data_IF_559171320386
#
_entry.id   IF_559171320386
#
_cell.length_a   1.000
_cell.length_b   1.000
_cell.length_c   1.000
_cell.angle_alpha   90.00
_cell.angle_beta   90.00
_cell.angle_gamma   90.00
#
_symmetry.space_group_name_H-M   'P 1'
#
loop_
_entity.id
_entity.type
_entity.pdbx_description
1 polymer ?
#
# COMPACT_ATOMS: atom_id res chain seq x y z
N UNK A 1 -4.35 8.14 1.45
CA UNK A 1 -5.59 8.57 0.47
C UNK A 1 -6.14 9.93 0.38
N UNK A 2 -5.79 11.18 1.60
CA UNK A 2 -6.26 12.24 1.17
C UNK A 2 -7.78 12.00 1.68
N UNK A 3 -8.46 11.25 2.81
CA UNK A 3 -9.51 10.94 3.47
C UNK A 3 -9.22 11.31 4.86
N UNK A 4 -8.37 10.91 5.80
CA UNK A 4 -8.36 11.08 7.59
C UNK A 4 -6.60 11.01 7.73
N UNK A 5 -6.87 11.27 8.87
CA UNK A 5 -5.64 12.20 9.27
C UNK A 5 -5.06 11.49 10.40
N UNK A 6 -4.01 10.83 10.90
CA UNK A 6 -3.43 10.01 11.82
C UNK A 6 -2.01 10.03 11.93
N UNK A 7 -1.58 8.94 12.18
CA UNK A 7 -0.16 8.39 11.96
C UNK A 7 -0.44 6.91 10.84
N UNK A 8 0.05 7.03 10.06
CA UNK A 8 -0.20 6.14 8.79
C UNK A 8 1.18 5.71 8.39
N UNK A 9 1.31 4.02 8.22
CA UNK A 9 2.77 3.93 7.55
C UNK A 9 3.15 4.03 6.75
N UNK A 10 2.44 4.01 5.34
CA UNK A 10 2.80 5.01 4.45
C UNK A 10 3.37 6.67 4.47
N UNK A 11 2.33 7.45 4.92
CA UNK A 11 3.01 9.07 5.54
C UNK A 11 4.18 9.01 5.92
N UNK A 12 4.11 8.20 7.02
CA UNK A 12 5.45 7.90 8.50
C UNK A 12 6.95 7.77 7.05
N UNK A 13 6.63 6.56 6.69
CA UNK A 13 7.52 6.26 5.45
C UNK A 13 8.23 7.33 4.63
N UNK A 14 7.35 7.72 3.86
CA UNK A 14 7.84 9.41 3.21
C UNK A 14 8.09 10.28 4.16
N UNK A 15 8.19 10.53 4.93
CA UNK A 15 8.32 11.64 5.83
C UNK A 15 9.92 11.50 6.50
N UNK A 16 9.64 10.11 7.18
CA UNK A 16 11.33 9.75 7.83
C UNK A 16 12.16 10.05 6.25
N UNK A 17 11.79 9.32 4.97
CA UNK A 17 12.92 9.20 4.06
C UNK A 17 13.18 10.84 3.36
N UNK A 18 12.27 11.86 3.56
CA UNK A 18 12.56 13.14 3.39
C UNK A 18 12.91 14.00 4.25
N UNK A 19 12.75 13.55 5.67
CA UNK A 19 13.60 14.65 6.47
C UNK A 19 15.12 13.92 6.49
N UNK A 20 15.84 12.56 6.02
CA UNK A 20 16.80 12.19 6.57
C UNK A 20 17.59 12.56 4.75
N UNK A 21 16.89 12.79 3.31
CA UNK A 21 17.31 13.43 2.52
C UNK A 21 17.15 14.83 2.45
N UNK A 22 16.53 15.41 3.08
CA UNK A 22 16.52 17.00 3.79
C UNK A 22 17.93 17.36 4.96
N UNK A 23 18.20 15.91 5.25
CA UNK A 23 19.85 16.19 6.37
C UNK A 23 20.94 16.37 5.24
N UNK A 24 20.89 15.17 4.39
CA UNK A 24 21.95 15.18 3.36
C UNK A 24 22.14 16.22 2.66
N UNK A 25 20.93 16.99 2.11
CA UNK A 25 21.00 18.08 1.27
C UNK A 25 21.44 19.49 1.93
N UNK A 26 21.33 19.56 3.46
CA UNK A 26 21.92 19.98 4.29
C UNK A 26 23.30 19.45 4.27
N UNK A 27 23.97 18.75 4.76
CA UNK A 27 25.26 18.53 4.93
C UNK A 27 25.79 19.03 3.63
N UNK A 28 25.45 18.63 2.55
CA UNK A 28 25.93 18.61 0.76
C UNK A 28 26.05 20.60 1.27
N UNK A 29 24.91 21.39 1.57
CA UNK A 29 25.46 22.89 1.85
C UNK A 29 26.03 23.60 2.59
N UNK A 30 26.95 23.03 3.64
CA UNK A 30 27.31 23.28 4.65
C UNK A 30 26.64 23.74 6.18
N UNK A 31 25.21 23.08 5.85
CA UNK A 31 24.10 23.72 6.88
C UNK A 31 24.00 22.37 7.72
N UNK A 32 25.14 22.51 8.68
CA UNK A 32 25.38 21.36 9.71
C UNK A 32 24.41 21.85 10.63
N UNK A 33 23.56 22.88 10.73
CA UNK A 33 22.22 23.09 12.45
C UNK A 33 20.95 22.28 11.08
N UNK A 34 20.75 22.76 10.19
CA UNK A 34 19.71 22.35 9.87
C UNK A 34 19.84 20.34 9.39
N UNK A 35 21.02 19.75 9.21
CA UNK A 35 21.46 18.60 9.26
C UNK A 35 21.29 17.98 10.59
N UNK A 36 21.19 18.34 11.10
CA UNK A 36 21.69 17.75 12.79
C UNK A 36 19.63 17.76 12.76
N UNK A 37 19.07 18.63 12.76
CA UNK A 37 17.67 18.49 13.18
C UNK A 37 16.70 18.10 12.49
N UNK A 38 17.13 17.81 11.09
CA UNK A 38 16.48 16.83 9.95
C UNK A 38 16.60 15.41 10.15
N UNK A 39 17.85 15.13 10.65
CA UNK A 39 17.92 13.88 11.05
C UNK A 39 17.91 13.34 12.46
N UNK A 40 17.55 14.32 13.48
CA UNK A 40 16.68 14.21 14.88
C UNK A 40 15.43 13.74 14.96
N UNK A 41 14.66 14.92 13.77
CA UNK A 41 13.17 14.42 13.82
C UNK A 41 13.24 12.96 12.76
N UNK A 42 14.02 12.68 11.81
CA UNK A 42 13.29 11.74 11.32
C UNK A 42 13.52 10.15 12.26
N UNK A 43 15.20 10.42 13.08
CA UNK A 43 14.70 9.29 13.75
C UNK A 43 13.86 9.21 14.99
N UNK A 44 13.64 10.07 15.54
CA UNK A 44 12.81 10.03 16.19
C UNK A 44 11.38 9.29 16.14
N UNK A 45 10.79 9.70 14.69
CA UNK A 45 10.07 9.61 14.37
C UNK A 45 10.14 7.65 13.66
N UNK A 46 11.62 7.42 13.24
CA UNK A 46 11.44 6.07 12.55
C UNK A 46 11.73 4.83 13.98
N UNK A 47 12.01 5.60 15.22
CA UNK A 47 12.04 4.84 16.57
C UNK A 47 10.53 4.75 17.29
N UNK A 48 9.25 5.38 16.57
CA UNK A 48 7.82 4.88 17.07
C UNK A 48 7.23 4.53 15.91
N UNK A 49 7.68 3.73 14.72
CA UNK A 49 6.89 3.64 13.73
C UNK A 49 6.18 2.53 14.25
N UNK A 50 6.59 1.52 14.88
CA UNK A 50 5.67 0.07 15.85
C UNK A 50 4.77 0.89 16.75
N UNK A 51 5.55 1.80 17.86
CA UNK A 51 4.92 1.60 18.84
C UNK A 51 2.93 2.51 18.70
N UNK A 52 3.70 3.33 17.37
CA UNK A 52 2.13 4.03 16.95
C UNK A 52 1.32 3.43 16.16
N UNK A 53 1.84 2.13 15.39
CA UNK A 53 0.88 2.22 14.23
C UNK A 53 1.13 0.70 14.10
N UNK A 54 1.44 -0.35 14.47
CA UNK A 54 1.57 -2.07 14.44
C UNK A 54 0.57 -2.17 15.77
N UNK A 55 -0.12 -2.75 15.63
CA UNK A 55 -1.45 -3.21 16.77
C UNK A 55 -0.68 -4.75 17.20
N UNK A 56 -0.86 -5.06 18.61
CA UNK A 56 -0.44 -6.40 19.14
C UNK A 56 -2.02 -7.20 19.88
N UNK A 57 -3.42 -6.55 19.25
CA UNK A 57 -4.90 -7.33 20.00
C UNK A 57 -5.40 -6.78 19.32
N UNK A 58 -4.97 -6.72 17.83
CA UNK A 58 -6.01 -6.66 16.97
C UNK A 58 -6.93 -7.69 16.37
N UNK A 59 -8.20 -7.33 16.09
CA UNK A 59 -9.31 -8.06 15.46
C UNK A 59 -9.14 -9.81 14.78
N UNK A 60 -8.13 -9.10 14.01
CA UNK A 60 -7.64 -10.56 12.97
C UNK A 60 -6.59 -11.33 13.26
N UNK A 61 -6.55 -12.63 12.88
CA UNK A 61 -5.12 -13.44 12.81
C UNK A 61 -4.53 -13.60 14.44
N UNK A 62 -3.02 -13.11 14.47
CA UNK A 62 -2.53 -13.63 15.17
C UNK A 62 -2.63 -12.01 16.68
N UNK A 63 -3.25 -11.11 15.88
CA UNK A 63 -3.42 -9.88 16.72
C UNK A 63 -2.49 -9.15 16.23
N UNK A 64 -1.45 -9.09 15.40
CA UNK A 64 -0.47 -8.30 14.91
C UNK A 64 -0.24 -7.69 13.91
N UNK A 65 -0.39 -6.54 13.80
CA UNK A 65 -0.08 -6.63 11.96
C UNK A 65 -0.45 -4.87 12.01
N UNK A 66 0.43 -3.66 11.33
CA UNK A 66 0.60 -2.54 11.23
C UNK A 66 -1.31 -2.11 10.54
N UNK A 67 -1.86 -0.87 11.01
CA UNK A 67 -2.93 -0.34 11.09
C UNK A 67 -2.91 0.52 9.92
N UNK A 68 -3.63 0.83 8.75
CA UNK A 68 -4.47 1.54 8.13
C UNK A 68 -3.94 2.85 8.53
N UNK A 69 -3.68 3.25 9.76
CA UNK A 69 -3.81 4.75 10.19
C UNK A 69 -4.17 4.37 11.82
N UNK A 70 -3.46 5.42 12.91
CA UNK A 70 -4.26 5.30 14.25
C UNK A 70 -4.12 6.85 14.43
N UNK A 71 -5.27 7.12 15.16
CA UNK A 71 -5.52 8.57 15.17
C UNK A 71 -4.79 9.11 16.73
N UNK A 72 -4.16 8.36 17.29
CA UNK A 72 -3.42 8.95 18.38
C UNK A 72 -2.38 7.75 18.82
N UNK A 73 -1.57 8.03 19.14
CA UNK A 73 0.27 7.27 19.47
C UNK A 73 -0.26 5.61 20.30
N UNK A 74 -1.69 4.92 20.26
CA UNK A 74 -1.90 3.43 20.81
C UNK A 74 -2.69 3.19 19.47
N UNK A 75 -2.14 1.80 19.11
CA UNK A 75 -2.78 1.55 18.02
C UNK A 75 -3.36 0.26 18.22
N UNK A 76 -3.75 -0.33 19.99
CA UNK A 76 -4.10 -0.81 20.67
C UNK A 76 -5.44 -0.39 21.67
N UNK A 77 -6.22 0.96 21.14
CA UNK A 77 -7.24 1.61 21.91
C UNK A 77 -8.23 1.18 21.17
N UNK A 78 -8.46 0.11 20.05
CA UNK A 78 -9.76 0.08 19.00
C UNK A 78 -10.32 1.45 18.73
N UNK A 79 -9.56 3.07 18.60
CA UNK A 79 -10.45 3.52 18.07
C UNK A 79 -11.14 3.75 17.06
N UNK A 80 -12.25 4.89 16.97
CA UNK A 80 -12.63 5.07 15.61
C UNK A 80 -12.45 5.79 14.79
N UNK A 81 -12.19 4.84 13.67
CA UNK A 81 -11.96 6.11 12.33
C UNK A 81 -13.15 6.74 12.08
N UNK A 82 -12.66 7.70 10.99
CA UNK A 82 -13.90 8.81 10.41
C UNK A 82 -14.49 8.03 9.95
N UNK A 83 -15.51 8.21 9.04
CA UNK A 83 -16.34 7.74 8.02
C UNK A 83 -16.05 8.55 6.63
N UNK A 84 -15.77 7.77 5.66
CA UNK A 84 -16.01 8.53 4.34
C UNK A 84 -16.42 7.54 2.94
N UNK A 85 -16.19 7.79 1.60
CA UNK A 85 -17.15 7.52 0.74
C UNK A 85 -18.59 6.23 1.14
N UNK A 86 -19.44 7.23 1.54
CA UNK A 86 -20.71 6.25 2.42
C UNK A 86 -20.70 5.04 3.19
N UNK A 87 -19.54 5.05 3.82
CA UNK A 87 -18.78 3.94 4.67
C UNK A 87 -18.93 4.15 5.97
N UNK A 88 -19.48 3.58 7.00
CA UNK A 88 -19.72 4.03 7.92
C UNK A 88 -17.97 3.79 9.52
N UNK A 89 -18.28 4.66 10.48
CA UNK A 89 -17.01 4.75 11.09
C UNK A 89 -16.60 3.23 11.77
N UNK A 90 -15.65 2.37 11.49
CA UNK A 90 -15.06 1.22 12.15
C UNK A 90 -13.63 1.14 13.04
N UNK A 91 -13.71 0.78 14.15
CA UNK A 91 -12.26 0.44 15.31
C UNK A 91 -11.25 0.46 13.91
N UNK A 92 -10.11 0.95 14.05
CA UNK A 92 -9.12 1.25 13.94
C UNK A 92 -8.04 -0.02 13.58
N UNK A 93 -8.34 -1.39 14.27
CA UNK A 93 -7.70 -2.56 14.15
C UNK A 93 -8.54 -3.27 13.66
N UNK A 94 -9.71 -2.70 12.86
CA UNK A 94 -10.24 -3.67 11.60
C UNK A 94 -9.91 -3.13 10.03
N UNK A 95 -8.92 -2.04 10.30
CA UNK A 95 -8.78 -1.42 9.06
C UNK A 95 -7.45 -1.50 8.76
N UNK A 96 -6.88 -2.60 7.53
CA UNK A 96 -5.76 -3.20 7.17
C UNK A 96 -5.42 -2.19 5.56
N UNK A 97 -3.98 -1.54 5.47
CA UNK A 97 -3.65 -1.22 4.38
C UNK A 97 -2.39 -1.37 3.82
N UNK A 98 -2.14 -1.59 2.25
CA UNK A 98 -0.76 -1.82 1.73
C UNK A 98 0.25 -1.22 2.21
N UNK A 99 -0.07 0.20 2.75
CA UNK A 99 0.99 1.38 2.85
C UNK A 99 1.86 1.21 4.02
N UNK A 100 2.04 -0.35 4.64
CA UNK A 100 3.24 -0.44 5.56
C UNK A 100 3.93 -0.96 4.73
N UNK A 101 3.86 -1.48 3.50
CA UNK A 101 5.30 -1.92 2.18
C UNK A 101 5.95 -0.44 2.11
N UNK A 102 5.48 0.76 1.80
CA UNK A 102 6.25 1.78 1.85
C UNK A 102 7.38 2.10 2.92
N UNK A 103 7.17 1.43 4.32
CA UNK A 103 8.28 1.20 5.14
C UNK A 103 9.91 0.67 4.39
N UNK A 104 8.94 -0.73 4.26
CA UNK A 104 10.24 -1.32 3.20
C UNK A 104 11.07 -0.77 2.29
N UNK A 105 9.93 -0.24 1.08
CA UNK A 105 9.91 0.20 -0.43
C UNK A 105 11.60 1.43 0.05
N UNK A 106 10.88 2.51 0.80
CA UNK A 106 12.09 3.56 1.33
C UNK A 106 12.86 3.00 1.97
N UNK A 107 13.10 2.17 2.42
CA UNK A 107 14.20 1.43 3.39
C UNK A 107 14.14 2.05 5.06
N UNK A 108 12.83 2.22 5.68
CA UNK A 108 12.54 2.75 6.79
C UNK A 108 12.84 1.47 7.52
N UNK A 109 12.22 -0.35 7.10
CA UNK A 109 12.55 -0.68 7.40
C UNK A 109 13.19 -2.50 6.46
N UNK A 110 13.85 -3.11 7.38
CA UNK A 110 13.99 -3.79 6.50
C UNK A 110 12.46 -4.95 5.71
N UNK A 111 12.85 -6.03 4.70
CA UNK A 111 11.64 -6.60 4.24
C UNK A 111 11.68 -7.83 5.01
N UNK A 112 12.38 -8.18 6.24
CA UNK A 112 11.97 -9.30 7.07
C UNK A 112 12.05 -9.00 8.40
N UNK A 113 11.68 -7.02 8.46
CA UNK A 113 11.51 -7.22 10.26
C UNK A 113 9.99 -7.44 10.48
N UNK A 114 10.29 -7.89 11.96
CA UNK A 114 9.56 -8.85 11.94
C UNK A 114 8.00 -8.14 12.14
N UNK A 115 7.96 -7.20 12.28
CA UNK A 115 6.31 -6.14 12.48
C UNK A 115 6.40 -6.32 10.66
N UNK A 116 7.11 -6.29 9.42
CA UNK A 116 6.75 -6.70 8.63
C UNK A 116 5.92 -8.11 8.37
N UNK A 117 6.95 -9.20 8.71
CA UNK A 117 5.98 -10.52 8.16
C UNK A 117 4.85 -10.71 9.05
N UNK A 118 4.61 -9.95 10.49
CA UNK A 118 3.50 -10.54 11.75
C UNK A 118 2.49 -9.58 10.39
N UNK A 119 2.92 -8.59 9.45
CA UNK A 119 1.58 -8.10 8.69
C UNK A 119 1.00 -8.67 7.54
N UNK A 120 1.85 -9.80 7.01
CA UNK A 120 1.78 -9.67 5.38
C UNK A 120 0.20 -11.28 5.59
N UNK A 121 0.65 -12.09 6.68
CA UNK A 121 -0.56 -12.93 6.15
C UNK A 121 -1.83 -11.94 6.58
N UNK A 122 -2.04 -11.35 7.52
CA UNK A 122 -3.66 -10.33 7.26
C UNK A 122 -3.62 -9.70 6.39
N UNK A 123 -2.37 -8.82 5.75
CA UNK A 123 -2.75 -8.02 4.53
C UNK A 123 -3.40 -8.92 3.47
N UNK A 124 -2.73 -10.24 3.44
CA UNK A 124 -3.15 -11.54 2.04
C UNK A 124 -4.42 -12.07 2.65
N UNK A 125 -4.58 -12.45 3.57
CA UNK A 125 -5.78 -13.07 3.73
C UNK A 125 -7.29 -12.54 3.22
N UNK A 126 -7.55 -13.88 1.94
CA UNK A 126 -8.49 -13.42 1.23
C UNK A 126 -10.24 -14.34 1.53
N UNK A 127 -9.75 -15.11 3.36
CA UNK A 127 -11.07 -15.72 3.89
C UNK A 127 -11.51 -14.72 4.53
N UNK A 128 -11.43 -13.03 4.68
CA UNK A 128 -12.02 -11.68 5.07
C UNK A 128 -13.24 -11.64 4.37
N UNK A 129 -14.41 -11.11 4.74
CA UNK A 129 -15.45 -10.62 4.26
C UNK A 129 -15.04 -9.64 3.13
N UNK A 130 -15.71 -9.66 2.30
CA UNK A 130 -15.50 -8.70 0.95
C UNK A 130 -15.91 -7.19 1.69
N UNK A 131 -16.21 -6.80 2.62
CA UNK A 131 -16.06 -5.70 3.18
C UNK A 131 -14.85 -5.03 3.42
N UNK A 132 -13.54 -6.00 4.73
CA UNK A 132 -12.97 -5.96 5.05
C UNK A 132 -11.82 -6.98 4.12
N UNK A 133 -11.77 -7.53 3.36
CA UNK A 133 -10.94 -7.92 2.45
C UNK A 133 -9.93 -6.86 1.65
N UNK A 134 -8.80 -7.18 1.27
CA UNK A 134 -7.88 -6.27 1.06
C UNK A 134 -7.58 -6.98 -0.52
N UNK A 135 -7.20 -8.14 0.03
CA UNK A 135 -6.53 -9.20 -1.80
C UNK A 135 -7.36 -9.81 -2.44
N UNK A 136 -7.45 -9.48 -3.74
CA UNK A 136 -8.41 -10.92 -4.55
C UNK A 136 -7.45 -11.65 -5.61
N UNK A 137 -7.25 -12.23 -5.58
CA UNK A 137 -6.97 -12.98 -7.04
C UNK A 137 -7.60 -13.15 -8.14
N UNK A 138 -7.08 -12.04 -9.45
CA UNK A 138 -7.41 -11.85 -10.49
C UNK A 138 -7.18 -12.36 -11.74
N UNK A 139 -7.37 -12.99 -12.38
CA UNK A 139 -6.43 -13.18 -14.03
C UNK A 139 -5.23 -14.16 -13.37
N UNK A 140 -5.09 -15.07 -12.09
CA UNK A 140 -4.30 -15.70 -11.67
C UNK A 140 -2.90 -15.07 -11.01
N UNK A 141 -2.85 -13.47 -10.68
CA UNK A 141 -2.06 -12.60 -10.17
C UNK A 141 -2.94 -11.92 -8.71
N UNK A 142 -2.33 -11.67 -7.78
CA UNK A 142 -2.58 -10.94 -6.55
C UNK A 142 -3.16 -9.61 -6.96
N UNK A 143 -4.05 -8.65 -6.71
CA UNK A 143 -4.72 -7.28 -6.87
C UNK A 143 -5.13 -6.97 -5.12
N UNK A 144 -5.38 -5.75 -4.97
CA UNK A 144 -5.45 -5.38 -4.08
C UNK A 144 -6.33 -4.04 -3.86
N UNK A 145 -7.43 -4.22 -3.22
CA UNK A 145 -8.00 -2.81 -2.63
C UNK A 145 -7.08 -1.81 -2.00
N UNK A 146 -7.48 -0.81 -1.82
CA UNK A 146 -6.48 0.22 -0.65
C UNK A 146 -6.72 -0.11 0.79
N UNK A 147 -7.94 -0.35 1.66
CA UNK A 147 -7.72 -0.86 2.54
C UNK A 147 -9.22 -1.52 3.10
N UNK A 148 -9.06 -2.03 3.64
CA UNK A 148 -10.97 -2.89 4.43
C UNK A 148 -11.69 -1.79 4.62
N UNK A 149 -13.14 -1.80 4.30
CA UNK A 149 -14.16 -1.13 4.32
C UNK A 149 -13.91 0.29 3.20
N UNK A 150 -13.32 0.28 2.45
CA UNK A 150 -13.29 1.52 1.36
C UNK A 150 -14.71 1.32 0.60
N UNK A 151 -15.00 2.59 0.28
CA UNK A 151 -16.05 2.79 -0.14
C UNK A 151 -16.03 3.73 -1.96
N UNK A 152 -14.66 4.09 -1.99
CA UNK A 152 -14.51 5.10 -3.43
C UNK A 152 -14.31 4.45 -4.43
N UNK A 153 -15.89 3.85 -5.25
CA UNK A 153 -16.21 3.31 -6.18
C UNK A 153 -17.35 2.64 -6.59
N UNK A 154 -17.76 1.57 -7.27
CA UNK A 154 -19.61 1.52 -7.56
C UNK A 154 -20.22 1.23 -6.76
N UNK A 155 -21.50 1.44 -6.69
CA UNK A 155 -22.23 0.63 -5.80
C UNK A 155 -22.26 -0.71 -6.39
N UNK A 156 -22.37 -1.60 -4.53
CA UNK A 156 -22.19 -3.09 -4.73
C UNK A 156 -24.29 -3.30 -5.14
N UNK A 157 -25.22 -2.64 -4.68
CA UNK A 157 -26.48 -2.54 -5.10
C UNK A 157 -26.95 -2.59 -6.43
N UNK A 158 -26.40 -1.63 -6.73
CA UNK A 158 -26.87 -0.92 -8.21
C UNK A 158 -26.11 -1.25 -9.54
N UNK A 159 -24.82 -1.88 -9.08
CA UNK A 159 -23.39 -1.02 -10.22
C UNK A 159 -23.13 0.13 -10.60
N UNK A 160 -23.79 1.34 -10.01
CA UNK A 160 -24.13 2.75 -10.48
C UNK A 160 -22.47 3.27 -9.90
N UNK A 161 -22.53 4.43 -10.99
CA UNK A 161 -21.01 4.91 -10.54
C UNK A 161 -21.01 5.92 -9.28
N UNK A 162 -19.75 5.93 -8.39
CA UNK A 162 -19.14 6.45 -7.15
C UNK A 162 -19.27 8.08 -7.19
N UNK A 163 -19.67 8.11 -6.30
CA UNK A 163 -20.38 9.82 -6.01
C UNK A 163 -21.11 10.43 -6.84
N UNK A 164 -22.21 10.22 -7.52
CA UNK A 164 -23.36 11.10 -8.12
C UNK A 164 -24.12 11.94 -7.90
N UNK A 165 -23.33 13.26 -8.30
CA UNK A 165 -24.06 14.31 -7.84
C UNK A 165 -23.66 14.80 -6.48
N UNK A 166 -22.35 14.85 -6.48
CA UNK A 166 -21.56 14.68 -5.06
C UNK A 166 -22.17 13.90 -3.75
N UNK A 167 -23.50 13.13 -4.13
CA UNK A 167 -23.79 12.55 -2.98
C UNK A 167 -23.73 10.90 -2.62
N UNK A 168 -23.18 11.07 -1.40
CA UNK A 168 -22.57 8.99 -1.47
C UNK A 168 -23.45 8.15 -0.85
N UNK A 169 -23.48 7.61 -0.82
CA UNK A 169 -24.21 6.20 -0.61
C UNK A 169 -23.47 4.78 0.33
N UNK A 170 -24.32 4.46 1.01
CA UNK A 170 -24.10 3.43 1.60
C UNK A 170 -23.48 1.90 1.68
N UNK A 171 -24.18 1.32 -0.10
CA UNK A 171 -23.57 0.36 -0.59
C UNK A 171 -22.21 0.85 -1.75
N UNK A 172 -21.54 1.86 -1.43
CA UNK A 172 -20.41 2.38 -2.03
C UNK A 172 -19.15 1.97 -1.93
N UNK A 173 -18.41 0.85 -2.53
CA UNK A 173 -17.59 -0.03 -2.48
C UNK A 173 -16.09 0.37 -3.51
N UNK A 174 -14.75 0.84 -2.80
CA UNK A 174 -13.87 0.64 -3.80
C UNK A 174 -13.19 -0.66 -4.32
N UNK A 175 -12.61 -0.52 -5.08
CA UNK A 175 -12.36 -1.99 -6.11
C UNK A 175 -10.97 -1.82 -5.84
N UNK A 176 -10.38 -3.10 -6.67
CA UNK A 176 -8.91 -3.57 -6.95
C UNK A 176 -8.00 -2.67 -7.91
N UNK A 177 -7.15 -2.26 -7.14
CA UNK A 177 -6.31 -0.84 -7.68
C UNK A 177 -5.06 -2.09 -8.01
N UNK A 178 -4.90 -1.62 -9.51
CA UNK A 178 -3.59 -2.61 -10.41
C UNK A 178 -2.21 -2.56 -9.65
N UNK A 179 -1.85 -0.70 -9.32
CA UNK A 179 -0.97 -0.43 -8.64
C UNK A 179 -0.30 -1.30 -7.32
N UNK A 180 -1.28 -1.79 -6.26
CA UNK A 180 -0.95 -2.00 -5.64
C UNK A 180 -0.30 -3.33 -5.87
N UNK A 181 -0.17 -4.39 -7.06
CA UNK A 181 0.07 -5.68 -7.55
C UNK A 181 1.35 -5.42 -7.79
N UNK A 182 2.13 -4.05 -8.34
CA UNK A 182 2.84 -3.17 -8.38
C UNK A 182 3.65 -3.08 -7.01
N UNK A 183 3.14 -2.31 -6.49
CA UNK A 183 4.00 -2.11 -4.73
C UNK A 183 4.37 -3.57 -3.93
N UNK A 184 3.14 -4.22 -4.40
CA UNK A 184 3.88 -5.78 -3.95
C UNK A 184 4.66 -6.58 -3.98
N UNK A 185 5.49 -6.28 -5.87
CA UNK A 185 6.08 -6.99 -6.55
C UNK A 185 7.16 -5.96 -6.01
N UNK A 186 7.01 -4.95 -5.52
CA UNK A 186 8.26 -4.29 -4.61
C UNK A 186 8.83 -4.62 -3.52
N UNK A 187 7.96 -4.89 -2.70
CA UNK A 187 7.90 -5.24 -1.72
C UNK A 187 9.45 -6.49 -1.81
N UNK A 188 8.64 -7.81 -2.89
CA UNK A 188 9.29 -9.31 -3.36
C UNK A 188 10.66 -9.13 -3.63
N UNK A 189 10.98 -7.60 -4.84
CA UNK A 189 12.24 -7.50 -4.66
C UNK A 189 12.86 -6.80 -3.33
N UNK A 190 12.70 -5.70 -2.78
CA UNK A 190 13.37 -6.04 -1.70
C UNK A 190 13.37 -7.43 -0.53
N UNK A 191 12.49 -7.81 -0.89
CA UNK A 191 12.19 -9.84 0.00
C UNK A 191 13.81 -10.28 -0.20
N UNK A 192 13.44 -10.41 -1.72
CA UNK A 192 14.63 -11.62 -2.82
C UNK A 192 16.02 -10.85 -2.74
N UNK A 193 16.43 -9.47 -2.88
CA UNK A 193 17.34 -8.87 -2.32
C UNK A 193 17.93 -8.54 -0.98
N UNK A 194 17.66 -8.48 -0.15
CA UNK A 194 17.94 -8.55 1.33
C UNK A 194 19.35 -9.43 2.28
N UNK A 195 19.67 -10.32 1.08
CA UNK A 195 20.81 -11.14 1.46
C UNK A 195 21.86 -11.21 0.65
N UNK A 196 21.63 -10.72 -0.62
CA UNK A 196 22.58 -10.19 -1.43
C UNK A 196 21.97 -10.54 -3.12
N UNK A 197 22.39 -10.78 -3.90
CA UNK A 197 22.27 -10.21 -5.41
C UNK A 197 20.92 -11.02 -5.72
N UNK A 198 19.39 -10.53 -6.00
CA UNK A 198 18.19 -11.54 -6.38
C UNK A 198 18.94 -12.80 -7.24
N UNK A 199 18.62 -13.85 -6.95
CA UNK A 199 18.33 -14.66 -7.97
C UNK A 199 17.80 -15.18 -9.29
N UNK A 200 18.21 -15.65 -10.48
CA UNK A 200 17.12 -15.97 -11.44
C UNK A 200 15.80 -16.16 -11.22
N UNK A 201 16.10 -17.05 -10.57
CA UNK A 201 14.56 -18.19 -10.46
C UNK A 201 13.63 -17.15 -9.11
N UNK A 202 14.19 -16.44 -8.59
CA UNK A 202 13.18 -15.04 -7.92
C UNK A 202 12.62 -14.05 -8.92
N UNK A 203 13.64 -13.53 -9.36
CA UNK A 203 13.47 -12.68 -10.52
C UNK A 203 12.53 -13.05 -11.33
N UNK A 204 12.33 -13.85 -12.01
CA UNK A 204 11.03 -14.61 -12.96
C UNK A 204 10.04 -14.96 -12.23
N UNK A 205 9.68 -15.51 -11.27
CA UNK A 205 8.75 -15.32 -10.23
C UNK A 205 8.37 -14.07 -10.01
N UNK A 206 8.49 -13.20 -9.48
CA UNK A 206 8.48 -11.59 -9.50
C UNK A 206 7.74 -11.23 -10.79
N UNK A 207 8.52 -11.16 -12.01
CA UNK A 207 7.90 -10.72 -13.55
C UNK A 207 6.13 -11.63 -13.83
N UNK A 208 6.84 -12.88 -13.47
CA UNK A 208 5.35 -14.00 -13.44
C UNK A 208 3.74 -13.58 -12.58
N UNK A 209 4.10 -13.14 -11.53
CA UNK A 209 3.40 -13.16 -10.67
C UNK A 209 2.94 -11.37 -10.44
N UNK A 210 3.47 -10.21 -10.99
CA UNK A 210 3.62 -8.90 -10.50
C UNK A 210 3.35 -7.90 -11.68
N UNK A 211 4.64 -8.12 -12.56
CA UNK A 211 4.72 -7.72 -13.86
C UNK A 211 3.41 -7.92 -14.73
N UNK A 212 3.44 -9.38 -14.66
CA UNK A 212 2.30 -10.26 -15.67
C UNK A 212 0.54 -9.85 -15.01
N UNK A 213 1.07 -9.52 -13.79
CA UNK A 213 -0.44 -9.48 -13.21
C UNK A 213 -0.93 -8.22 -13.55
N UNK A 214 0.13 -7.22 -13.45
CA UNK A 214 -0.30 -5.41 -13.65
C UNK A 214 -0.45 -5.30 -15.44
N UNK A 215 0.09 -5.97 -16.28
CA UNK A 215 -0.16 -6.07 -17.45
C UNK A 215 -1.61 -6.92 -18.17
N UNK A 216 -1.86 -7.75 -17.15
CA UNK A 216 -3.35 -8.44 -16.98
C UNK A 216 -4.57 -7.89 -17.05
N UNK A 217 -4.44 -6.36 -16.39
CA UNK A 217 -5.59 -5.29 -15.95
C UNK A 217 -5.22 -4.10 -16.90
N UNK A 218 -4.28 -4.12 -18.07
CA UNK A 218 -4.98 -3.34 -19.21
C UNK A 218 -6.02 -3.92 -19.81
N UNK A 219 -6.15 -2.43 -20.79
CA UNK A 219 -7.42 -2.83 -21.37
C UNK A 219 -6.69 -3.21 -22.64
N UNK A 220 -7.08 -3.13 -24.09
CA UNK A 220 -6.84 -3.58 -25.59
C UNK A 220 -5.65 -2.30 -25.93
N UNK A 221 -6.04 -1.59 -25.87
CA UNK A 221 -4.90 -0.07 -25.95
C UNK A 221 -3.94 0.07 -24.82
N UNK A 222 -3.80 -1.09 -24.03
CA UNK A 222 -2.50 -1.02 -23.01
C UNK A 222 -2.87 0.01 -21.95
N UNK A 223 -4.16 0.47 -21.73
CA UNK A 223 -3.69 1.23 -20.80
C UNK A 223 -4.35 0.96 -19.29
N UNK A 224 -3.58 1.16 -18.20
CA UNK A 224 -3.70 0.45 -16.87
C UNK A 224 -5.06 1.59 -16.42
N UNK A 225 -6.01 1.00 -15.57
CA UNK A 225 -6.62 1.45 -15.03
C UNK A 225 -6.48 2.19 -13.93
N UNK A 226 -6.77 3.03 -12.98
CA UNK A 226 -7.04 3.34 -11.71
C UNK A 226 -7.56 2.01 -10.61
N UNK A 227 -8.96 1.54 -11.32
CA UNK A 227 -9.61 0.28 -10.78
C UNK A 227 -9.95 -0.76 -11.52
N UNK A 228 -9.84 -2.25 -11.14
CA UNK A 228 -10.67 -2.82 -11.75
C UNK A 228 -11.73 -3.85 -10.70
N UNK A 229 -12.40 -4.50 -11.42
CA UNK A 229 -13.46 -5.16 -11.02
C UNK A 229 -12.80 -6.31 -10.32
N UNK A 230 -13.75 -6.79 -9.07
CA UNK A 230 -13.07 -7.62 -8.03
C UNK A 230 -14.18 -8.82 -8.02
N UNK A 231 -15.33 -8.69 -8.75
CA UNK A 231 -16.64 -9.63 -8.57
C UNK A 231 -17.25 -9.73 -7.43
N UNK A 232 -17.82 -8.33 -7.05
CA UNK A 232 -18.17 -8.19 -5.38
C UNK A 232 -19.59 -7.04 -5.85
N UNK A 233 -21.05 -7.58 -5.93
CA UNK A 233 -22.14 -6.58 -6.12
C UNK A 233 -22.63 -6.85 -7.56
N UNK A 234 -23.85 -5.94 -7.53
CA UNK A 234 -24.39 -6.05 -8.75
C UNK A 234 -23.13 -5.35 -9.80
N UNK A 235 -23.19 -6.17 -11.26
CA UNK A 235 -22.58 -5.72 -12.18
C UNK A 235 -23.21 -5.15 -13.16
N UNK A 236 -23.54 -3.98 -13.46
CA UNK A 236 -24.49 -3.46 -14.41
C UNK A 236 -24.24 -3.26 -15.64
N UNK A 237 -22.69 -3.06 -15.75
CA UNK A 237 -22.26 -2.73 -16.98
C UNK A 237 -21.19 -4.00 -17.80
N UNK A 238 -21.46 -5.20 -17.21
CA UNK A 238 -20.67 -6.31 -17.35
C UNK A 238 -19.61 -6.75 -17.68
N UNK A 239 -18.92 -6.00 -16.64
CA UNK A 239 -16.93 -6.20 -16.38
C UNK A 239 -16.92 -7.90 -16.51
N UNK A 240 -15.67 -7.95 -16.79
CA UNK A 240 -14.97 -9.47 -16.48
C UNK A 240 -13.94 -9.07 -15.13
N UNK A 241 -13.85 -10.40 -14.66
CA UNK A 241 -12.65 -10.13 -13.26
C UNK A 241 -11.24 -9.50 -13.55
N UNK A 242 -10.84 -8.62 -12.76
CA UNK A 242 -9.69 -7.72 -13.46
C UNK A 242 -9.82 -6.72 -14.89
N UNK A 243 -11.20 -6.99 -15.15
CA UNK A 243 -11.28 -5.87 -16.11
C UNK A 243 -11.46 -3.97 -15.34
N UNK A 244 -10.76 -3.36 -16.23
CA UNK A 244 -11.49 -1.49 -15.57
C UNK A 244 -12.17 -1.67 -16.05
N UNK A 245 -13.01 -0.88 -14.77
CA UNK A 245 -13.89 -0.19 -14.41
C UNK A 245 -14.30 1.15 -14.86
N UNK A 246 -15.47 2.28 -14.70
CA UNK A 246 -15.26 3.22 -14.96
C UNK A 246 -14.73 4.43 -14.46
N UNK A 247 -13.86 4.15 -13.70
CA UNK A 247 -12.40 4.95 -12.75
C UNK A 247 -11.58 5.40 -13.84
N UNK A 248 -10.83 5.91 -13.06
CA UNK A 248 -9.65 6.63 -14.36
C UNK A 248 -8.80 5.90 -14.84
N UNK A 249 -8.80 5.95 -16.47
CA UNK A 249 -8.04 4.98 -17.21
C UNK A 249 -7.32 5.84 -18.38
N UNK A 250 -6.79 5.97 -18.55
CA UNK A 250 -5.33 5.47 -17.95
C UNK A 250 -4.92 6.23 -16.71
N UNK A 251 -4.56 5.50 -15.46
CA UNK A 251 -3.84 6.13 -13.85
C UNK A 251 -2.35 6.29 -14.44
N UNK A 252 -1.94 7.82 -14.47
CA UNK A 252 -0.44 7.54 -14.60
C UNK A 252 0.12 6.94 -13.38
N UNK A 253 -0.36 7.38 -12.43
CA UNK A 253 0.62 6.67 -11.69
C UNK A 253 0.72 4.95 -11.42
N UNK A 254 -0.50 4.39 -11.62
CA UNK A 254 -0.47 2.89 -12.41
C UNK A 254 0.59 2.38 -13.30
N UNK A 255 0.44 3.29 -14.44
CA UNK A 255 1.94 3.39 -15.23
C UNK A 255 2.94 3.38 -14.87
N UNK A 256 3.52 4.42 -13.93
CA UNK A 256 4.81 4.68 -13.01
C UNK A 256 5.13 3.65 -12.34
N UNK A 257 3.73 3.42 -11.49
CA UNK A 257 4.55 2.02 -11.23
C UNK A 257 4.81 0.56 -11.22
N UNK A 258 3.99 0.82 -12.66
CA UNK A 258 4.42 -0.48 -13.53
C UNK A 258 6.27 -0.29 -14.09
N UNK A 259 6.40 0.86 -14.36
CA UNK A 259 8.11 1.14 -15.18
C UNK A 259 8.72 1.07 -13.88
N UNK A 260 8.95 1.25 -13.11
CA UNK A 260 9.52 1.41 -11.56
C UNK A 260 9.60 -0.05 -11.47
N UNK A 261 8.75 -1.08 -11.32
CA UNK A 261 8.47 -2.78 -11.02
C UNK A 261 9.42 -3.20 -12.61
N UNK A 262 9.73 -2.84 -13.57
CA UNK A 262 10.26 -3.07 -14.79
C UNK A 262 11.87 -2.79 -14.60
N UNK A 263 11.98 -1.75 -13.73
CA UNK A 263 13.47 -1.12 -13.42
C UNK A 263 13.76 -1.46 -12.17
N UNK A 264 12.93 -1.78 -11.30
CA UNK A 264 13.40 -2.63 -10.29
C UNK A 264 13.68 -4.16 -10.36
N UNK A 265 13.45 -4.74 -11.28
CA UNK A 265 13.90 -6.13 -11.91
C UNK A 265 15.17 -6.30 -12.34
N UNK A 266 15.18 -5.42 -13.55
CA UNK A 266 16.15 -4.85 -14.18
C UNK A 266 17.87 -4.70 -13.20
N UNK A 267 17.30 -3.87 -12.46
CA UNK A 267 18.73 -3.49 -11.21
C UNK A 267 18.59 -4.53 -10.16
N UNK A 268 17.84 -5.11 -10.08
CA UNK A 268 17.94 -6.28 -9.24
C UNK A 268 18.00 -6.01 -7.51
N UNK A 269 17.15 -4.55 -7.26
CA UNK A 269 16.82 -3.60 -6.59
C UNK A 269 15.83 -2.88 -6.46
N UNK A 270 14.92 -2.71 -5.52
CA UNK A 270 14.15 -1.73 -5.81
C UNK A 270 14.19 -0.28 -6.28
N UNK A 271 13.72 0.45 -7.42
CA UNK A 271 14.76 1.39 -8.06
C UNK A 271 14.72 2.71 -7.22
N UNK A 272 13.19 3.26 -6.60
CA UNK A 272 13.36 4.22 -5.55
C UNK A 272 13.18 4.04 -4.81
N UNK A 273 14.35 2.83 -3.96
CA UNK A 273 14.89 3.07 -2.72
C UNK A 273 15.79 4.03 -2.20
N UNK A 274 16.10 4.80 -1.42
CA UNK A 274 17.10 5.84 -0.98
C UNK A 274 18.10 5.29 0.02
N UNK A 275 19.22 5.26 -0.57
CA UNK A 275 20.12 4.61 -0.60
C UNK A 275 20.74 5.16 1.30
N UNK A 276 20.51 6.05 1.48
CA UNK A 276 21.44 6.98 2.61
C UNK A 276 20.26 6.77 3.66
N UNK A 277 18.94 6.20 3.77
CA UNK A 277 17.55 5.95 4.67
C UNK A 277 17.71 4.38 4.94
N UNK A 278 17.96 3.79 4.40
CA UNK A 278 18.49 2.14 3.98
C UNK A 278 19.29 1.66 4.92
N UNK A 279 20.80 2.86 4.65
CA UNK A 279 22.41 2.64 5.58
C UNK A 279 21.31 2.57 7.01
N UNK A 280 20.64 3.95 7.66
CA UNK A 280 20.69 4.35 8.80
C UNK A 280 19.45 3.34 9.23
N UNK A 281 18.59 2.90 8.59
CA UNK A 281 17.60 2.10 9.21
C UNK A 281 17.05 0.51 8.77
N UNK A 282 17.48 0.31 7.65
CA UNK A 282 17.12 -0.95 6.78
C UNK A 282 17.21 -1.69 7.58
N UNK A 283 18.40 -2.04 8.95
CA UNK A 283 18.89 -3.19 9.52
C UNK A 283 17.69 -4.30 10.24
#
# INVERSE_FOLDING_TARGET
WEEQEGYSPSTTAAVITGLTTAADIARASGDAGSAARYQAAADDYASKVEARMFTTAGEYGDGRYFLRLSRNENPNDKGLLGENNGQPAEPEDRIIDGGFLELVRYGVRAANAPSILDTLPEYDDQARTDRFRVRYDLNGAPGYRRYGNDGYGERTDTGGDYGVGGVMAPAQRGRVWPFFTGERGHYEVAAASANGPMSTAARDRIRRTYVHGMESFANEGLLLPEQVWDGVGANAHGYRDGEGTDSATPLAWTHAEYLKLLRSLADGQVWDRYAPVAERYGR
#
